data_IF_496843931518
#
_entry.id   IF_496843931518
#
_cell.length_a   1.000
_cell.length_b   1.000
_cell.length_c   1.000
_cell.angle_alpha   90.00
_cell.angle_beta   90.00
_cell.angle_gamma   90.00
#
_symmetry.space_group_name_H-M   'P 1'
#
loop_
_entity.id
_entity.type
_entity.pdbx_description
1 polymer ?
#
# COMPACT_ATOMS: atom_id res chain seq x y z
N UNK A 1 15.53 -10.58 -7.66
CA UNK A 1 14.20 -10.09 -7.02
C UNK A 1 13.19 -10.25 -7.12
N UNK A 2 12.50 -10.67 -6.93
CA UNK A 2 11.23 -10.83 -7.41
C UNK A 2 9.93 -10.10 -6.37
N UNK A 3 8.53 -9.97 -7.20
CA UNK A 3 7.61 -9.15 -6.63
C UNK A 3 7.04 -9.93 -5.21
N UNK A 4 6.70 -9.28 -4.17
CA UNK A 4 6.50 -9.82 -2.83
C UNK A 4 7.65 -10.45 -2.39
N UNK A 5 9.03 -10.79 -2.39
CA UNK A 5 9.96 -10.41 -1.59
C UNK A 5 10.06 -9.63 -0.80
N UNK A 6 10.97 -10.06 1.02
CA UNK A 6 11.04 -9.25 1.52
C UNK A 6 12.76 -8.83 1.08
N UNK A 7 12.37 -7.31 1.47
CA UNK A 7 13.84 -6.91 1.17
C UNK A 7 14.60 -6.08 2.33
N UNK A 8 13.70 -6.27 3.35
CA UNK A 8 14.12 -5.38 4.66
C UNK A 8 13.25 -5.24 5.90
N UNK A 9 13.29 -4.12 6.67
CA UNK A 9 12.76 -4.31 7.79
C UNK A 9 12.55 -2.61 8.37
N UNK A 10 11.95 -1.97 8.55
CA UNK A 10 11.32 -0.34 8.64
C UNK A 10 12.60 0.09 9.32
N UNK A 11 13.30 0.80 9.23
CA UNK A 11 14.49 1.60 10.54
C UNK A 11 14.34 3.13 10.87
N UNK A 12 14.88 3.38 11.11
CA UNK A 12 14.95 5.27 11.27
C UNK A 12 16.80 5.56 11.73
N UNK A 13 16.74 5.50 10.18
CA UNK A 13 18.77 5.51 9.94
C UNK A 13 18.42 7.06 9.19
N UNK A 14 19.56 8.05 9.30
CA UNK A 14 19.27 9.15 8.86
C UNK A 14 19.13 10.49 10.08
N UNK A 15 18.89 12.04 9.30
CA UNK A 15 18.14 12.35 9.84
C UNK A 15 16.73 12.71 10.35
N UNK A 16 16.14 11.71 11.08
CA UNK A 16 14.75 11.96 11.15
C UNK A 16 14.53 11.60 12.94
N UNK A 17 12.93 11.57 13.06
CA UNK A 17 12.57 11.73 14.46
C UNK A 17 11.84 10.29 14.59
N UNK A 18 10.95 9.76 13.48
CA UNK A 18 10.65 8.53 13.76
C UNK A 18 10.88 7.14 12.87
N UNK A 19 10.28 5.78 12.80
CA UNK A 19 10.07 5.24 11.99
C UNK A 19 9.30 5.25 11.22
N UNK A 20 10.33 5.21 9.43
CA UNK A 20 9.10 5.80 8.49
C UNK A 20 9.80 4.91 7.25
N UNK A 21 9.14 4.92 6.10
CA UNK A 21 9.58 4.38 4.64
C UNK A 21 9.50 5.37 3.94
N UNK A 22 10.49 5.83 3.18
CA UNK A 22 10.42 6.23 1.82
C UNK A 22 10.46 5.56 1.20
N UNK A 23 9.60 5.72 -0.14
CA UNK A 23 9.64 5.07 -1.44
C UNK A 23 9.45 6.21 -2.66
N UNK A 24 10.21 5.85 -3.36
CA UNK A 24 10.10 6.40 -4.99
C UNK A 24 9.57 5.42 -5.83
N UNK A 25 9.12 5.37 -6.95
CA UNK A 25 8.76 5.06 -8.36
C UNK A 25 9.46 5.89 -9.54
N UNK A 26 10.31 5.01 -10.13
CA UNK A 26 10.97 5.75 -11.36
C UNK A 26 10.83 4.89 -12.93
N UNK A 27 10.85 6.11 -13.63
CA UNK A 27 10.53 5.04 -15.02
C UNK A 27 12.08 4.05 -15.32
N UNK A 28 13.71 4.46 -14.53
CA UNK A 28 14.96 3.74 -14.88
C UNK A 28 15.59 3.68 -13.85
N UNK A 29 16.25 2.68 -13.62
CA UNK A 29 17.34 2.31 -12.69
C UNK A 29 18.37 3.66 -12.37
N UNK A 30 18.30 4.07 -12.92
CA UNK A 30 19.67 5.27 -12.60
C UNK A 30 18.89 6.50 -12.14
N UNK A 31 19.04 6.99 -11.12
CA UNK A 31 18.13 8.56 -10.47
C UNK A 31 18.58 9.50 -10.76
N UNK A 32 20.01 9.83 -11.71
CA UNK A 32 20.33 11.17 -11.79
C UNK A 32 19.78 11.15 -13.25
N UNK A 33 19.34 10.25 -14.03
CA UNK A 33 18.24 10.83 -15.18
C UNK A 33 17.00 10.40 -14.95
N UNK A 34 16.27 9.66 -13.46
CA UNK A 34 15.23 8.98 -13.95
C UNK A 34 14.32 10.21 -13.81
N UNK A 35 12.77 10.24 -14.26
CA UNK A 35 11.60 10.75 -14.23
C UNK A 35 10.57 9.61 -12.79
N UNK A 36 10.23 10.56 -11.99
CA UNK A 36 9.32 9.92 -11.36
C UNK A 36 8.42 9.57 -11.53
N UNK A 37 7.39 8.64 -11.15
CA UNK A 37 6.13 8.25 -11.81
C UNK A 37 5.15 8.53 -10.67
N UNK A 38 3.81 9.29 -11.16
CA UNK A 38 3.22 9.02 -9.66
C UNK A 38 2.63 7.28 -9.43
N UNK A 39 2.17 7.42 -8.12
CA UNK A 39 1.78 5.96 -7.78
C UNK A 39 0.86 5.82 -6.51
N UNK A 40 -0.51 5.01 -6.78
CA UNK A 40 -1.40 4.96 -5.90
C UNK A 40 -1.15 3.74 -5.60
N UNK A 41 -1.67 3.69 -4.24
CA UNK A 41 -1.97 2.25 -3.42
C UNK A 41 -3.66 1.92 -4.26
N UNK A 42 -3.22 0.59 -4.31
CA UNK A 42 -4.42 -0.41 -5.03
C UNK A 42 -4.63 -1.20 -3.75
N UNK A 43 -6.08 -1.88 -3.93
CA UNK A 43 -6.87 -2.65 -2.48
C UNK A 43 -6.70 -1.69 -1.52
N UNK A 44 -6.35 -0.69 -1.05
CA UNK A 44 -6.50 -0.06 0.41
C UNK A 44 -7.55 -0.85 1.17
N UNK A 45 -7.74 -1.52 2.47
CA UNK A 45 -8.68 -1.01 3.61
C UNK A 45 -8.17 0.40 4.46
N UNK A 46 -9.03 1.17 4.39
CA UNK A 46 -9.08 2.46 5.04
C UNK A 46 -9.77 2.34 6.94
N UNK A 47 -8.47 2.22 7.66
CA UNK A 47 -9.47 1.91 9.18
C UNK A 47 -9.39 3.02 9.63
N UNK A 48 -9.76 3.44 10.84
CA UNK A 48 -9.64 4.50 11.93
C UNK A 48 -8.31 5.12 11.82
N UNK A 49 -8.40 6.28 12.59
CA UNK A 49 -6.97 7.38 13.10
C UNK A 49 -6.55 6.32 13.93
N UNK A 50 -5.03 6.32 13.88
CA UNK A 50 -4.06 5.98 14.97
C UNK A 50 -4.34 6.54 16.47
N UNK A 51 -4.88 5.96 17.29
CA UNK A 51 -4.53 6.93 18.49
C UNK A 51 -3.40 7.67 19.18
N UNK A 52 -2.45 7.27 19.26
CA UNK A 52 -0.98 8.27 18.94
C UNK A 52 -1.20 8.94 17.96
N UNK A 53 -1.81 9.20 16.78
CA UNK A 53 -1.58 10.25 15.50
C UNK A 53 -2.84 11.00 15.49
N UNK A 54 -3.55 10.94 16.43
CA UNK A 54 -4.98 11.83 16.48
C UNK A 54 -4.70 13.39 16.54
N UNK A 55 -3.42 14.13 17.18
CA UNK A 55 -3.41 14.89 17.21
C UNK A 55 -2.68 15.77 15.81
N UNK A 56 -2.24 14.75 14.82
CA UNK A 56 -1.37 15.16 13.85
C UNK A 56 -2.61 14.33 12.31
N UNK A 57 -3.66 14.49 13.10
CA UNK A 57 -4.76 14.29 11.96
C UNK A 57 -5.65 15.04 10.79
N UNK A 58 -4.82 14.95 9.70
CA UNK A 58 -5.00 15.92 8.95
C UNK A 58 -5.99 15.19 7.10
N UNK A 59 -6.72 15.70 6.59
CA UNK A 59 -7.22 15.43 5.80
C UNK A 59 -6.38 15.12 4.55
N UNK A 60 -6.12 14.85 3.39
CA UNK A 60 -5.35 14.70 2.29
C UNK A 60 -4.83 15.51 1.35
N UNK A 61 -3.88 16.73 1.37
CA UNK A 61 -3.95 18.11 0.40
C UNK A 61 -4.46 18.02 -0.66
N UNK A 62 -5.12 19.00 -1.01
CA UNK A 62 -5.44 19.02 -2.32
C UNK A 62 -4.52 18.43 -3.67
N UNK A 63 -3.47 18.61 -3.57
CA UNK A 63 -2.84 17.83 -4.38
C UNK A 63 -2.53 16.30 -4.42
N UNK A 64 -2.97 15.57 -3.17
CA UNK A 64 -3.17 14.32 -3.53
C UNK A 64 -3.67 13.79 -4.17
N UNK A 65 -3.59 12.05 -4.70
CA UNK A 65 -4.28 11.66 -5.53
C UNK A 65 -5.36 11.15 -4.39
N UNK A 66 -6.52 10.60 -6.01
CA UNK A 66 -7.78 9.77 -4.78
C UNK A 66 -7.43 8.47 -3.95
N UNK A 67 -8.24 8.37 -3.38
CA UNK A 67 -8.17 7.15 -2.42
C UNK A 67 -6.88 7.14 -1.58
N UNK A 68 -5.84 8.33 -1.36
CA UNK A 68 -5.00 8.45 -0.42
C UNK A 68 -5.62 8.44 1.32
N UNK A 69 -4.97 7.62 1.85
CA UNK A 69 -5.30 7.87 3.55
C UNK A 69 -4.94 9.25 3.78
N UNK A 70 -5.89 9.57 4.92
CA UNK A 70 -5.34 10.82 6.30
C UNK A 70 -4.09 10.79 6.79
N UNK A 71 -3.94 11.57 7.24
CA UNK A 71 -2.60 11.35 8.10
C UNK A 71 -3.05 10.88 9.34
N UNK A 72 -2.17 9.79 10.12
CA UNK A 72 -2.45 9.03 11.03
C UNK A 72 -3.62 7.87 10.45
N UNK A 73 -3.96 7.71 9.77
CA UNK A 73 -5.07 7.28 9.35
C UNK A 73 -4.17 5.30 9.15
N UNK A 74 -4.51 4.74 9.75
CA UNK A 74 -4.90 2.89 9.51
C UNK A 74 -5.13 2.86 8.40
N UNK A 75 -4.38 1.93 7.80
CA UNK A 75 -4.79 0.89 6.48
C UNK A 75 -4.23 -0.32 6.30
N UNK A 76 -4.78 -0.91 5.41
CA UNK A 76 -4.01 -2.08 4.98
C UNK A 76 -4.41 -2.24 3.49
N UNK A 77 -2.94 -2.29 3.04
CA UNK A 77 -2.88 -2.89 1.55
C UNK A 77 -3.55 -4.58 1.23
N UNK A 78 -4.81 -5.35 0.81
CA UNK A 78 -4.16 -6.46 0.39
C UNK A 78 -3.14 -6.85 -0.72
N UNK A 79 -2.19 -7.44 -0.05
CA UNK A 79 -1.58 -8.12 -1.29
C UNK A 79 -1.13 -8.91 -1.65
N UNK A 80 -2.17 -8.79 -3.41
CA UNK A 80 -2.53 -10.31 -4.28
C UNK A 80 -1.13 -10.28 -4.35
N UNK A 81 0.01 -10.72 -3.65
CA UNK A 81 1.46 -11.35 -4.02
C UNK A 81 0.61 -13.26 -4.07
N UNK A 82 0.18 -13.37 -4.70
CA UNK A 82 -0.26 -14.74 -5.28
C UNK A 82 -1.27 -15.53 -4.87
N UNK A 83 -2.40 -15.17 -4.36
CA UNK A 83 -3.46 -15.88 -4.65
C UNK A 83 -4.45 -16.38 -6.07
N UNK A 84 -3.40 -17.26 -6.70
CA UNK A 84 -4.13 -17.79 -8.03
C UNK A 84 -5.77 -17.97 -7.55
N UNK A 85 -6.68 -17.26 -8.53
CA UNK A 85 -7.89 -17.81 -8.33
C UNK A 85 -8.00 -18.62 -9.26
N UNK A 86 -7.92 -20.08 -8.00
CA UNK A 86 -8.91 -21.00 -8.73
C UNK A 86 -10.50 -21.20 -8.51
N UNK A 87 -11.06 -20.59 -9.83
CA UNK A 87 -11.86 -21.14 -10.45
C UNK A 87 -12.23 -22.18 -10.09
N UNK A 88 -12.86 -22.25 -8.62
CA UNK A 88 -13.70 -23.70 -8.28
C UNK A 88 -15.16 -23.32 -8.88
N UNK A 89 -15.81 -23.17 -10.20
CA UNK A 89 -16.72 -23.90 -10.81
C UNK A 89 -17.53 -24.67 -9.79
N UNK A 90 -18.06 -24.90 -9.04
CA UNK A 90 -18.94 -25.65 -8.15
C UNK A 90 -20.03 -25.54 -8.88
N UNK A 91 -20.28 -26.44 -9.97
CA UNK A 91 -21.77 -27.15 -10.51
C UNK A 91 -22.64 -27.25 -9.60
N UNK A 92 -22.95 -26.38 -9.34
CA UNK A 92 -24.70 -26.68 -8.81
C UNK A 92 -25.64 -27.94 -9.29
N UNK A 93 -25.22 -28.66 -9.11
CA UNK A 93 -26.33 -29.89 -9.75
C UNK A 93 -27.37 -30.29 -8.74
N UNK A 94 -28.32 -29.64 -8.50
CA UNK A 94 -29.56 -29.63 -8.20
C UNK A 94 -30.31 -31.67 -8.15
N UNK A 95 -29.87 -32.34 -7.47
CA UNK A 95 -31.11 -33.13 -7.38
C UNK A 95 -31.93 -33.44 -6.58
N UNK A 96 -33.40 -33.28 -7.03
CA UNK A 96 -34.29 -33.52 -6.49
C UNK A 96 -34.74 -35.20 -5.89
N UNK A 97 -34.95 -35.73 -4.91
CA UNK A 97 -35.77 -36.58 -4.57
C UNK A 97 -36.54 -36.13 -3.65
#
# INVERSE_FOLDING_TARGET
>A
MEAGQRIAEIGNTGNTTQPHLHMQLMDRARPEAAAGIPMVWSGLELGEIDPGYEKHAADPEATALEGMPRNGQLFTADGDIGRRSSLLSRHKTSHTC
#
